data_IF_434511872309
#
_entry.id   IF_434511872309
#
_cell.length_a   1.000
_cell.length_b   1.000
_cell.length_c   1.000
_cell.angle_alpha   90.00
_cell.angle_beta   90.00
_cell.angle_gamma   90.00
#
_symmetry.space_group_name_H-M   'P 1'
#
loop_
_entity.id
_entity.type
_entity.pdbx_description
1 polymer ?
#
# COMPACT_ATOMS: atom_id res chain seq x y z
N UNK A 1 18.05 -10.10 -12.99
CA UNK A 1 17.78 -9.79 -11.38
C UNK A 1 16.40 -10.44 -11.87
N UNK A 2 16.41 -11.69 -10.80
CA UNK A 2 15.54 -12.63 -10.84
C UNK A 2 14.33 -12.40 -9.71
N UNK A 3 12.89 -12.80 -9.88
CA UNK A 3 12.23 -12.87 -9.02
C UNK A 3 12.29 -13.92 -8.05
N UNK A 4 12.50 -13.46 -6.65
CA UNK A 4 11.93 -14.54 -5.92
C UNK A 4 10.63 -15.09 -5.80
N UNK A 5 10.97 -16.75 -5.55
CA UNK A 5 9.45 -17.67 -6.01
C UNK A 5 9.40 -18.05 -4.36
N UNK A 6 7.95 -17.16 -4.05
CA UNK A 6 6.84 -18.12 -3.02
C UNK A 6 6.75 -19.03 -2.85
N UNK A 7 7.24 -19.80 -1.55
CA UNK A 7 7.44 -20.82 -0.80
C UNK A 7 6.14 -21.43 -0.25
N UNK A 8 5.50 -20.71 0.68
CA UNK A 8 4.58 -20.42 1.72
C UNK A 8 3.70 -18.71 1.88
N UNK A 9 2.29 -19.21 2.16
CA UNK A 9 1.64 -17.92 2.79
C UNK A 9 0.81 -18.58 3.57
N UNK A 10 0.43 -17.91 4.80
CA UNK A 10 -0.09 -17.96 5.93
C UNK A 10 -0.87 -16.85 6.14
N UNK A 11 -2.43 -16.63 6.02
CA UNK A 11 -3.32 -15.70 6.50
C UNK A 11 -3.26 -15.19 7.89
N UNK A 12 -2.88 -14.23 8.24
CA UNK A 12 -2.80 -13.99 9.62
C UNK A 12 -4.09 -12.71 9.89
N UNK A 13 -4.74 -11.94 8.84
CA UNK A 13 -5.77 -11.30 9.17
C UNK A 13 -6.37 -10.70 7.92
N UNK A 14 -7.81 -11.13 7.92
CA UNK A 14 -8.59 -10.31 6.84
C UNK A 14 -9.56 -9.46 7.69
N UNK A 15 -9.58 -7.92 7.06
CA UNK A 15 -10.35 -6.55 7.10
C UNK A 15 -11.23 -6.85 6.10
N UNK A 16 -11.54 -5.54 6.12
CA UNK A 16 -12.79 -4.89 5.31
C UNK A 16 -12.49 -4.49 4.21
N UNK A 17 -10.97 -4.05 3.84
CA UNK A 17 -10.63 -3.74 2.72
C UNK A 17 -8.84 -4.18 2.82
N UNK A 18 -8.25 -4.44 3.69
CA UNK A 18 -6.98 -5.53 3.50
C UNK A 18 -7.09 -6.48 4.19
N UNK A 19 -5.93 -7.18 3.20
CA UNK A 19 -5.92 -9.16 4.01
C UNK A 19 -4.15 -8.76 4.35
N UNK A 20 -3.81 -9.47 5.72
CA UNK A 20 -2.30 -9.53 5.91
C UNK A 20 -2.22 -10.83 5.83
N UNK A 21 -1.04 -11.25 5.53
CA UNK A 21 -0.44 -12.62 5.87
C UNK A 21 1.27 -12.31 5.86
N UNK A 22 1.48 -14.07 5.99
CA UNK A 22 3.15 -13.94 6.08
C UNK A 22 3.41 -15.11 5.15
N UNK A 23 4.46 -13.82 4.10
CA UNK A 23 4.69 -14.98 3.09
C UNK A 23 6.37 -15.45 3.11
N UNK A 24 6.45 -16.57 2.81
CA UNK A 24 7.95 -16.95 2.67
C UNK A 24 8.37 -17.17 1.26
N UNK A 25 9.30 -16.56 1.02
CA UNK A 25 10.32 -16.25 -0.16
C UNK A 25 11.74 -17.04 -0.52
N UNK A 26 11.85 -17.72 -1.14
CA UNK A 26 13.08 -17.83 -1.58
C UNK A 26 13.70 -17.00 -2.71
N UNK A 27 14.87 -16.54 -2.77
CA UNK A 27 16.10 -15.84 -3.81
C UNK A 27 16.71 -16.95 -4.24
N UNK A 28 17.15 -15.97 -5.66
CA UNK A 28 18.18 -17.35 -6.58
C UNK A 28 19.40 -17.60 -5.97
N UNK A 29 19.81 -17.35 -4.46
CA UNK A 29 20.97 -17.65 -4.05
C UNK A 29 20.33 -19.18 -2.93
N UNK A 30 19.39 -19.20 -3.12
CA UNK A 30 18.54 -20.31 -2.20
C UNK A 30 18.53 -19.56 -0.57
N UNK A 31 18.35 -18.80 -0.23
CA UNK A 31 17.87 -18.27 1.14
C UNK A 31 16.32 -17.80 0.78
N UNK A 32 16.02 -18.33 2.21
CA UNK A 32 14.66 -17.79 2.49
C UNK A 32 14.34 -17.24 3.33
N UNK A 33 13.49 -16.26 3.56
CA UNK A 33 12.77 -15.26 4.05
C UNK A 33 11.77 -15.09 4.44
N UNK A 34 11.27 -14.65 5.31
CA UNK A 34 9.67 -14.54 5.83
C UNK A 34 9.10 -13.00 6.00
N UNK A 35 8.43 -12.60 5.10
CA UNK A 35 7.80 -11.03 5.56
C UNK A 35 6.10 -11.14 5.48
N UNK A 36 6.00 -10.05 6.70
CA UNK A 36 4.43 -9.32 6.19
C UNK A 36 3.83 -8.89 4.81
N UNK A 37 3.22 -8.91 4.87
CA UNK A 37 2.71 -9.47 3.31
C UNK A 37 0.97 -8.24 3.36
N UNK A 38 0.70 -7.24 2.97
CA UNK A 38 -0.43 -6.67 3.10
C UNK A 38 -0.87 -6.21 1.60
N UNK A 39 -2.44 -7.05 1.24
CA UNK A 39 -2.72 -6.80 -0.06
C UNK A 39 -3.64 -5.55 0.39
N UNK A 40 -4.36 -4.72 -0.32
CA UNK A 40 -5.00 -3.81 -0.77
C UNK A 40 -5.57 -3.75 -1.74
N UNK A 41 -6.34 -3.53 -2.41
CA UNK A 41 -7.18 -3.26 -3.59
C UNK A 41 -6.36 -2.20 -4.70
N UNK A 42 -5.84 -1.25 -3.85
CA UNK A 42 -5.50 -0.32 -4.47
C UNK A 42 -5.85 1.34 -4.71
N UNK A 43 -4.81 2.15 -4.81
CA UNK A 43 -5.91 3.24 -5.05
C UNK A 43 -5.34 4.28 -5.82
N UNK A 44 -5.84 5.17 -6.28
CA UNK A 44 -5.46 6.40 -7.75
C UNK A 44 -5.57 7.76 -6.49
N UNK A 45 -4.58 8.52 -6.92
CA UNK A 45 -4.54 9.91 -7.08
C UNK A 45 -4.68 11.07 -7.72
N UNK A 46 -4.77 12.03 -8.00
CA UNK A 46 -4.78 12.59 -8.64
C UNK A 46 -4.02 14.78 -8.55
N UNK A 47 -3.22 15.04 -9.59
CA UNK A 47 -2.79 15.70 -9.39
C UNK A 47 -3.47 17.34 -10.26
N UNK A 48 -4.48 17.79 -9.41
CA UNK A 48 -5.19 19.05 -9.99
C UNK A 48 -4.87 20.44 -10.39
N UNK A 49 -4.30 20.88 -11.33
CA UNK A 49 -4.22 22.21 -11.38
C UNK A 49 -5.00 22.83 -12.05
N UNK A 50 -4.92 23.91 -12.05
CA UNK A 50 -5.76 25.35 -12.52
C UNK A 50 -4.84 25.93 -13.47
N UNK A 51 -5.31 26.95 -14.00
CA UNK A 51 -4.34 27.86 -15.18
C UNK A 51 -3.55 28.56 -13.89
N UNK A 52 -3.74 28.72 -13.25
CA UNK A 52 -3.09 29.87 -12.43
C UNK A 52 -1.27 29.07 -11.91
N UNK A 53 -1.62 27.82 -12.10
CA UNK A 53 -0.63 26.72 -11.64
C UNK A 53 -0.77 26.03 -10.15
N UNK A 54 -1.45 26.30 -9.22
CA UNK A 54 -2.18 26.01 -8.31
C UNK A 54 -2.64 24.52 -8.01
N UNK A 55 -2.05 24.27 -7.07
CA UNK A 55 -2.36 22.83 -6.89
C UNK A 55 -3.74 22.29 -5.70
N UNK A 56 -4.63 21.37 -6.18
CA UNK A 56 -5.89 21.27 -5.53
C UNK A 56 -5.59 20.28 -4.58
N UNK A 57 -5.27 20.63 -3.03
CA UNK A 57 -5.26 20.04 -1.86
C UNK A 57 -6.42 19.76 -1.39
N UNK A 58 -6.82 18.58 -0.68
CA UNK A 58 -8.00 18.13 0.52
C UNK A 58 -7.37 17.88 2.09
N UNK A 59 -8.06 18.67 3.01
CA UNK A 59 -7.66 18.36 4.64
C UNK A 59 -8.34 17.09 4.65
N UNK A 60 -7.72 16.12 5.18
CA UNK A 60 -8.44 14.86 5.79
C UNK A 60 -7.78 14.92 6.94
N UNK A 61 -8.70 13.93 8.40
CA UNK A 61 -7.97 13.12 9.16
C UNK A 61 -7.60 11.88 8.77
N UNK A 62 -6.43 11.86 9.31
CA UNK A 62 -5.46 10.55 9.31
C UNK A 62 -5.17 9.96 10.51
N UNK A 63 -5.81 8.89 10.93
CA UNK A 63 -6.00 8.14 11.71
C UNK A 63 -4.86 7.58 12.56
N UNK A 64 -3.33 6.92 11.39
CA UNK A 64 -2.48 6.27 11.30
C UNK A 64 -1.26 7.85 12.02
N UNK A 65 -1.54 8.84 11.72
CA UNK A 65 -1.24 10.21 12.03
C UNK A 65 -2.04 10.68 13.26
N UNK A 66 -2.98 10.56 13.89
CA UNK A 66 -3.79 10.58 14.44
C UNK A 66 -3.94 12.03 14.64
N UNK A 67 -3.92 12.72 13.40
CA UNK A 67 -3.97 14.09 12.98
C UNK A 67 -5.05 14.23 11.76
N UNK A 68 -4.90 16.11 10.95
CA UNK A 68 -5.33 16.16 9.79
C UNK A 68 -4.11 16.55 8.70
N UNK A 69 -4.15 15.95 7.79
CA UNK A 69 -3.14 16.18 6.70
C UNK A 69 -3.80 16.73 5.40
N UNK A 70 -2.89 18.13 4.85
CA UNK A 70 -3.39 18.02 3.47
C UNK A 70 -2.92 17.23 2.64
N UNK A 71 -3.69 17.09 1.86
CA UNK A 71 -3.59 15.92 0.66
C UNK A 71 -3.46 15.94 -0.51
N UNK A 72 -3.53 15.65 -1.85
CA UNK A 72 -3.73 15.33 -3.01
C UNK A 72 -5.03 14.63 -2.99
N UNK A 73 -5.86 14.98 -3.80
CA UNK A 73 -7.17 13.80 -3.81
C UNK A 73 -6.91 12.56 -4.13
N UNK A 74 -7.40 11.88 -3.67
CA UNK A 74 -7.07 9.98 -3.56
C UNK A 74 -8.55 8.87 -3.69
N UNK A 75 -8.45 8.64 -4.13
CA UNK A 75 -9.68 7.34 -3.75
C UNK A 75 -9.27 6.04 -4.11
N UNK A 76 -9.64 5.18 -3.29
CA UNK A 76 -9.88 3.28 -3.54
C UNK A 76 -9.99 2.96 -4.57
N UNK A 77 -9.73 2.16 -5.52
CA UNK A 77 -9.79 1.24 -6.96
C UNK A 77 -11.68 0.37 -6.05
#
# INVERSE_FOLDING_TARGET
>A
MQKPTPTASHPMYRGRVIEVSTERLRYANGREYDLDFVRHPGAAAVVAMDCAQRVCLVRQYRHGVLDFLWEIPAGKL
#
